data_IF_719363810467
#
_entry.id   IF_719363810467
#
_cell.length_a   1.000
_cell.length_b   1.000
_cell.length_c   1.000
_cell.angle_alpha   90.00
_cell.angle_beta   90.00
_cell.angle_gamma   90.00
#
_symmetry.space_group_name_H-M   'P 1'
#
loop_
_entity.id
_entity.type
_entity.pdbx_description
1 polymer ?
#
# COMPACT_ATOMS: atom_id res chain seq x y z
N UNK A 1 -7.98 10.81 15.41
CA UNK A 1 -7.77 10.31 14.10
C UNK A 1 -8.66 10.43 13.08
N UNK A 2 -8.09 10.88 11.79
CA UNK A 2 -9.14 11.19 10.62
C UNK A 2 -9.43 10.26 9.73
N UNK A 3 -10.47 9.84 10.25
CA UNK A 3 -11.14 8.56 8.72
C UNK A 3 -10.77 8.95 7.81
N UNK A 4 -11.28 9.83 7.18
CA UNK A 4 -11.59 10.67 6.30
C UNK A 4 -10.60 10.93 5.36
N UNK A 5 -9.00 10.88 6.43
CA UNK A 5 -7.84 11.34 5.32
C UNK A 5 -7.46 10.10 5.25
N UNK A 6 -7.74 9.13 5.62
CA UNK A 6 -7.37 7.33 5.62
C UNK A 6 -8.08 7.30 4.49
N UNK A 7 -8.94 7.13 4.37
CA UNK A 7 -10.31 6.79 3.50
C UNK A 7 -9.57 7.56 1.97
N UNK A 8 -9.38 8.60 2.19
CA UNK A 8 -9.08 9.72 0.96
C UNK A 8 -7.48 9.32 0.43
N UNK A 9 -6.41 8.79 1.50
CA UNK A 9 -5.33 8.16 0.68
C UNK A 9 -5.39 6.51 0.47
N UNK A 10 -6.62 5.97 0.90
CA UNK A 10 -6.67 4.51 -0.04
C UNK A 10 -7.39 4.38 -1.35
N UNK A 11 -8.61 5.88 -1.38
CA UNK A 11 -9.08 6.08 -2.77
C UNK A 11 -7.51 7.10 -3.48
N UNK A 12 -6.90 7.60 -3.23
CA UNK A 12 -6.19 8.11 -4.11
C UNK A 12 -4.71 6.53 -4.49
N UNK A 13 -4.68 5.93 -3.98
CA UNK A 13 -4.31 3.89 -4.17
C UNK A 13 -5.02 3.59 -5.45
N UNK A 14 -6.06 3.62 -4.78
CA UNK A 14 -7.08 3.20 -5.99
C UNK A 14 -7.08 3.92 -7.40
N UNK A 15 -6.88 5.60 -7.54
CA UNK A 15 -6.54 6.02 -8.61
C UNK A 15 -5.53 5.76 -9.35
N UNK A 16 -4.02 5.40 -8.36
CA UNK A 16 -2.69 5.13 -8.89
C UNK A 16 -3.15 3.61 -9.61
N UNK A 17 -4.16 3.03 -9.00
CA UNK A 17 -3.99 1.55 -9.31
C UNK A 17 -4.61 1.47 -10.44
N UNK A 18 -5.95 2.18 -10.60
CA UNK A 18 -6.52 2.11 -12.45
C UNK A 18 -5.60 3.01 -13.58
N UNK A 19 -5.07 3.85 -13.16
CA UNK A 19 -4.19 4.42 -14.27
C UNK A 19 -2.55 2.96 -14.33
N UNK A 20 -2.15 2.10 -13.51
CA UNK A 20 -1.30 1.71 -13.69
C UNK A 20 -2.05 0.20 -14.88
N UNK A 21 -2.92 0.28 -14.14
CA UNK A 21 -3.90 -0.66 -15.40
C UNK A 21 -4.13 -0.46 -16.78
N UNK A 22 -4.46 0.63 -16.86
CA UNK A 22 -4.43 1.55 -18.21
C UNK A 22 -3.24 1.53 -18.89
N UNK A 23 -2.26 1.84 -18.34
CA UNK A 23 -0.67 1.53 -18.86
C UNK A 23 -0.02 0.33 -19.42
N UNK A 24 -0.75 -0.79 -18.37
CA UNK A 24 -0.58 -1.70 -19.11
C UNK A 24 -1.45 -2.45 -19.97
N UNK A 25 -2.65 -2.39 -20.09
CA UNK A 25 -3.24 -2.10 -21.50
C UNK A 25 -2.72 -1.44 -22.69
N UNK A 26 -1.52 -0.26 -22.37
CA UNK A 26 -1.60 0.31 -23.78
C UNK A 26 -0.09 -0.11 -24.26
N UNK A 27 0.63 -1.27 -23.05
CA UNK A 27 1.80 -1.43 -23.75
C UNK A 27 1.86 -2.71 -24.86
N UNK A 28 0.23 -2.82 -25.18
CA UNK A 28 0.07 -3.80 -26.40
C UNK A 28 -0.10 -2.63 -28.05
N UNK A 29 -0.30 -1.89 -27.54
CA UNK A 29 -0.58 -1.41 -28.53
C UNK A 29 0.73 0.21 -28.91
N UNK A 30 1.35 0.36 -27.79
CA UNK A 30 2.05 1.49 -28.00
C UNK A 30 3.73 0.64 -27.05
N UNK A 31 5.08 1.39 -27.31
CA UNK A 31 6.39 0.78 -27.30
C UNK A 31 6.57 1.66 -25.81
N UNK A 32 6.48 1.15 -24.49
CA UNK A 32 6.89 1.41 -22.95
C UNK A 32 8.84 1.43 -23.08
N UNK A 33 9.42 2.10 -22.25
CA UNK A 33 10.85 1.72 -22.08
C UNK A 33 10.82 0.71 -20.80
N UNK A 34 9.66 1.06 -20.07
CA UNK A 34 9.18 -0.02 -18.51
C UNK A 34 9.68 -0.93 -18.94
N UNK A 35 9.90 -2.30 -18.19
CA UNK A 35 9.56 -3.59 -17.96
C UNK A 35 8.15 -4.02 -18.06
N UNK A 36 7.14 -4.30 -18.59
CA UNK A 36 5.75 -5.12 -18.26
C UNK A 36 5.47 -5.76 -16.97
N UNK A 37 6.80 -6.68 -16.80
CA UNK A 37 6.73 -7.21 -15.85
C UNK A 37 6.73 -6.75 -14.27
N UNK A 38 7.56 -5.71 -14.21
CA UNK A 38 7.97 -4.20 -12.98
C UNK A 38 6.62 -3.49 -13.23
N UNK A 39 5.85 -3.28 -14.05
CA UNK A 39 4.65 -1.89 -13.91
C UNK A 39 3.49 -3.57 -13.47
N UNK A 40 3.66 -4.94 -13.80
CA UNK A 40 2.59 -5.99 -13.02
C UNK A 40 2.52 -5.87 -11.50
N UNK A 41 4.10 -6.17 -11.47
CA UNK A 41 4.11 -6.15 -9.71
C UNK A 41 3.75 -5.24 -9.11
N UNK A 42 4.26 -4.32 -9.66
CA UNK A 42 3.43 -2.59 -9.61
C UNK A 42 2.15 -2.61 -8.92
N UNK A 43 1.54 -2.79 -10.12
CA UNK A 43 -0.14 -2.45 -10.06
C UNK A 43 -0.02 -3.75 -9.02
N UNK A 44 0.12 -4.90 -9.16
CA UNK A 44 -0.57 -5.89 -7.67
C UNK A 44 -0.73 -5.56 -6.55
N UNK A 45 0.47 -5.11 -6.06
CA UNK A 45 1.42 -4.84 -4.79
C UNK A 45 0.59 -3.27 -4.33
N UNK A 46 0.74 -2.63 -4.99
CA UNK A 46 -0.38 -1.21 -4.77
C UNK A 46 -2.14 -1.41 -5.17
N UNK A 47 -2.78 -2.48 -5.40
CA UNK A 47 -4.20 -2.85 -5.40
C UNK A 47 -3.83 -3.22 -3.96
N UNK A 48 -3.13 -4.43 -3.81
CA UNK A 48 -3.60 -4.81 -2.31
C UNK A 48 -3.40 -4.63 -1.06
N UNK A 49 -1.95 -3.66 -1.55
CA UNK A 49 -1.24 -3.49 -0.28
C UNK A 49 -1.80 -1.74 0.28
N UNK A 50 -2.12 -1.23 -0.99
CA UNK A 50 -2.01 0.39 -1.17
C UNK A 50 -3.70 0.64 -1.06
N UNK A 51 -4.48 -0.19 -1.59
CA UNK A 51 -5.90 0.39 -1.55
C UNK A 51 -6.54 -0.65 -1.03
N UNK A 52 -6.29 -1.67 -0.56
CA UNK A 52 -6.83 -2.82 0.15
C UNK A 52 -7.04 -3.04 1.05
N UNK A 53 -5.62 -2.61 1.37
CA UNK A 53 -5.06 -3.36 2.83
C UNK A 53 -5.17 -1.95 3.97
N UNK A 54 -4.93 -0.80 2.89
CA UNK A 54 -5.20 0.56 3.84
C UNK A 54 -6.40 0.56 4.16
N UNK A 55 -7.47 0.51 3.34
CA UNK A 55 -8.90 0.45 3.72
C UNK A 55 -9.82 -0.15 4.88
N UNK A 56 -8.77 -1.54 4.46
CA UNK A 56 -9.29 -2.60 5.35
C UNK A 56 -8.87 -2.49 7.22
N UNK A 57 -7.24 -1.75 7.26
CA UNK A 57 -7.21 -1.46 8.28
C UNK A 57 -7.93 -0.32 9.30
N UNK A 58 -8.19 0.71 7.84
CA UNK A 58 -8.61 2.29 8.43
C UNK A 58 -10.09 1.67 9.15
N UNK A 59 -10.84 0.82 8.14
CA UNK A 59 -12.54 0.21 8.88
C UNK A 59 -12.32 -0.60 9.85
N UNK A 60 -11.31 -1.18 9.93
CA UNK A 60 -11.17 -2.39 10.89
C UNK A 60 -10.73 -1.46 12.62
N UNK A 61 -9.79 -0.33 12.22
CA UNK A 61 -9.37 0.27 13.73
C UNK A 61 -10.63 1.13 14.16
N UNK A 62 -11.53 1.39 13.24
CA UNK A 62 -12.56 2.54 13.27
C UNK A 62 -13.95 1.80 14.22
N UNK A 63 -14.38 0.62 13.51
CA UNK A 63 -15.24 -0.10 14.37
C UNK A 63 -14.62 -0.93 15.68
N UNK A 64 -13.12 -0.96 15.61
CA UNK A 64 -12.64 -2.11 17.13
C UNK A 64 -11.93 -1.54 17.88
N UNK A 65 -11.49 -0.24 17.51
CA UNK A 65 -10.15 -0.45 17.97
C UNK A 65 -10.29 1.13 18.40
N UNK A 66 -11.38 2.00 17.78
CA UNK A 66 -11.22 3.30 18.25
C UNK A 66 -11.56 3.89 19.63
N UNK A 67 -12.25 2.82 20.47
CA UNK A 67 -12.71 3.39 21.77
C UNK A 67 -11.16 2.25 22.88
N UNK A 68 -10.08 1.88 22.16
CA UNK A 68 -9.31 1.48 22.97
C UNK A 68 -7.60 2.53 23.41
N UNK A 69 -8.35 3.57 22.94
CA UNK A 69 -7.00 5.02 23.26
C UNK A 69 -5.73 4.49 22.38
N UNK A 70 -6.13 3.94 21.46
CA UNK A 70 -4.59 2.95 20.30
C UNK A 70 -4.40 4.28 19.15
N UNK A 71 -4.68 5.29 19.38
CA UNK A 71 -4.67 6.20 18.41
C UNK A 71 -3.28 6.42 18.05
N UNK A 72 -2.36 6.90 18.95
CA UNK A 72 -1.12 7.09 18.51
C UNK A 72 -0.36 5.74 18.29
N UNK A 73 -0.10 4.83 18.61
CA UNK A 73 0.33 3.83 17.86
C UNK A 73 -0.49 3.27 16.50
N UNK A 74 -1.41 3.65 16.48
CA UNK A 74 -2.29 3.13 15.16
C UNK A 74 -1.40 4.47 14.41
N UNK A 75 -1.63 5.84 14.26
CA UNK A 75 -1.46 6.37 13.62
C UNK A 75 -0.18 6.22 13.29
N UNK A 76 1.14 5.62 13.82
CA UNK A 76 2.46 5.67 13.63
C UNK A 76 2.53 4.50 13.33
N UNK A 77 1.70 3.48 12.95
CA UNK A 77 1.68 2.30 12.44
C UNK A 77 1.30 2.34 10.63
N UNK A 78 0.26 3.16 10.75
CA UNK A 78 -0.30 3.18 9.63
C UNK A 78 0.96 4.64 8.57
N UNK A 79 0.92 5.65 9.11
CA UNK A 79 2.65 6.44 8.43
C UNK A 79 3.56 5.50 7.89
N UNK A 80 3.81 4.64 9.11
CA UNK A 80 4.84 3.50 8.79
C UNK A 80 4.64 2.84 7.11
N UNK A 81 3.23 2.07 7.22
CA UNK A 81 3.01 1.47 6.62
C UNK A 81 2.83 2.08 5.40
N UNK A 82 2.31 3.53 5.17
CA UNK A 82 2.86 4.19 4.10
C UNK A 82 3.71 4.58 3.25
N UNK A 83 4.77 4.96 3.98
CA UNK A 83 6.05 4.49 3.72
C UNK A 83 6.42 3.85 3.02
N UNK A 84 6.00 2.29 3.45
CA UNK A 84 6.63 0.75 2.81
C UNK A 84 6.03 1.36 1.85
N UNK A 85 4.43 1.15 1.53
CA UNK A 85 3.98 1.09 0.12
C UNK A 85 4.64 2.31 -1.10
N UNK A 86 4.86 3.54 -0.16
CA UNK A 86 5.61 4.24 -1.08
C UNK A 86 6.73 4.19 -1.99
N UNK A 87 7.82 3.45 -1.26
CA UNK A 87 8.59 2.86 -1.24
C UNK A 87 8.41 1.70 -1.96
N UNK A 88 7.84 1.03 -2.43
CA UNK A 88 7.28 -0.01 -3.81
C UNK A 88 7.20 0.18 -4.89
N UNK A 89 6.16 1.53 -4.35
CA UNK A 89 5.76 2.14 -5.91
C UNK A 89 7.02 2.97 -6.11
N UNK A 90 7.69 3.13 -5.98
CA UNK A 90 8.87 3.60 -6.81
C UNK A 90 9.83 2.70 -6.85
N UNK A 91 10.18 1.66 -6.74
CA UNK A 91 11.11 0.51 -6.82
C UNK A 91 10.81 -0.58 -7.84
N UNK A 92 9.52 -0.96 -7.56
CA UNK A 92 8.87 -1.90 -8.47
C UNK A 92 8.87 -1.64 -9.52
N UNK A 93 8.54 -0.48 -10.52
CA UNK A 93 8.49 0.41 -11.90
C UNK A 93 9.97 0.03 -12.52
N UNK A 94 10.98 0.30 -11.40
CA UNK A 94 12.50 0.17 -12.18
C UNK A 94 12.92 -1.15 -12.25
N UNK A 95 13.00 -1.80 -11.02
CA UNK A 95 14.05 -2.63 -10.97
C UNK A 95 13.49 -4.18 -10.25
N UNK A 96 11.75 -3.68 -10.37
CA UNK A 96 11.41 -4.75 -10.18
C UNK A 96 11.25 -5.71 -8.94
N UNK A 97 11.35 -7.31 -8.36
CA UNK A 97 12.03 -8.30 -7.18
C UNK A 97 13.55 -7.89 -7.13
N UNK A 98 13.97 -6.37 -6.84
CA UNK A 98 15.67 -5.90 -6.40
C UNK A 98 15.66 -5.64 -4.79
N UNK A 99 16.51 -5.50 -4.71
CA UNK A 99 16.88 -5.69 -2.69
C UNK A 99 16.13 -4.30 -2.50
N UNK A 100 16.04 -3.13 -3.12
CA UNK A 100 15.08 -2.21 -2.34
C UNK A 100 13.72 -2.51 -2.27
N UNK A 101 13.57 -2.79 -2.92
CA UNK A 101 12.14 -3.29 -3.33
C UNK A 101 11.55 -4.81 -2.22
N UNK A 102 12.52 -5.73 -2.02
CA UNK A 102 12.60 -6.67 -0.93
C UNK A 102 12.49 -6.43 0.61
N UNK A 103 13.41 -5.27 0.39
CA UNK A 103 13.31 -4.34 1.65
C UNK A 103 11.53 -3.76 2.16
N UNK A 104 11.30 -3.01 1.37
CA UNK A 104 10.31 -2.10 1.89
C UNK A 104 8.89 -3.69 1.54
N UNK A 105 8.92 -4.49 1.07
CA UNK A 105 7.94 -5.58 1.14
C UNK A 105 8.22 -6.30 2.76
N UNK A 106 9.75 -6.39 3.25
CA UNK A 106 9.72 -7.11 4.08
C UNK A 106 9.07 -5.91 5.19
N UNK A 107 9.23 -4.46 5.14
CA UNK A 107 9.23 -3.65 5.96
C UNK A 107 7.25 -3.79 6.41
N UNK A 108 7.09 -3.50 5.03
CA UNK A 108 5.34 -3.81 4.91
C UNK A 108 4.79 -5.10 6.05
N UNK A 109 5.51 -5.96 5.87
CA UNK A 109 4.74 -7.76 6.08
C UNK A 109 5.20 -7.05 7.92
N UNK A 110 6.37 -6.82 8.26
CA UNK A 110 6.98 -6.44 9.63
C UNK A 110 5.45 -5.59 9.78
N UNK A 111 4.89 -4.72 9.58
CA UNK A 111 4.57 -3.26 9.93
C UNK A 111 2.98 -4.07 9.60
N UNK A 112 2.37 -5.29 9.24
CA UNK A 112 1.29 -5.86 9.35
C UNK A 112 1.23 -7.11 10.24
N UNK A 113 1.92 -7.19 10.92
CA UNK A 113 2.16 -8.14 12.27
C UNK A 113 2.28 -6.79 13.02
N UNK A 114 2.48 -6.17 13.21
CA UNK A 114 2.17 -4.69 14.40
C UNK A 114 1.10 -4.62 14.57
N UNK A 115 0.53 -4.59 13.24
CA UNK A 115 -0.89 -4.31 13.29
C UNK A 115 -2.15 -5.26 13.92
N UNK A 116 -1.66 -6.56 14.07
CA UNK A 116 -2.24 -7.56 13.89
C UNK A 116 -1.70 -7.88 15.68
N UNK A 117 -0.86 -7.72 16.13
CA UNK A 117 -0.59 -7.69 17.42
C UNK A 117 -1.75 -6.19 18.21
N UNK A 118 -1.49 -5.07 17.18
CA UNK A 118 -2.10 -4.08 18.30
C UNK A 118 -3.81 -4.55 18.24
N UNK A 119 -4.36 -5.30 16.94
CA UNK A 119 -5.94 -5.20 17.16
C UNK A 119 -5.90 -6.54 18.30
N UNK A 120 -4.75 -7.74 18.47
CA UNK A 120 -5.37 -8.61 19.54
C UNK A 120 -5.37 -8.13 21.07
N UNK A 121 -4.72 -6.58 21.13
CA UNK A 121 -4.75 -6.05 22.60
C UNK A 121 -6.03 -5.12 22.84
#
# INVERSE_FOLDING_TARGET
MNLKGHIKIALGYFFIVAILGVCMRMFQVVDFDFNYKNILHTHSHIALLGWVYTALITIIYQLFLSNKQLEKPYKRLFWSTQISILGMMFTFPFTGYALLSIIFSTYFLINSYVFVRLFLK
#
